data_IF_006925553779
#
_entry.id   IF_006925553779
#
_cell.length_a   1.000
_cell.length_b   1.000
_cell.length_c   1.000
_cell.angle_alpha   90.00
_cell.angle_beta   90.00
_cell.angle_gamma   90.00
#
_symmetry.space_group_name_H-M   'P 1'
#
loop_
_entity.id
_entity.type
_entity.pdbx_description
1 polymer ?
#
# COMPACT_ATOMS: atom_id res chain seq x y z
N UNK A 1 48.30 -35.54 18.16
CA UNK A 1 47.81 -36.23 16.49
C UNK A 1 47.95 -34.87 16.17
N UNK A 2 49.17 -34.65 14.92
CA UNK A 2 48.64 -33.58 14.20
C UNK A 2 48.53 -33.63 12.72
N UNK A 3 47.61 -33.20 13.03
CA UNK A 3 46.44 -33.66 11.08
C UNK A 3 47.46 -32.63 10.44
N UNK A 4 48.13 -33.23 9.26
CA UNK A 4 48.80 -32.17 8.43
C UNK A 4 48.28 -31.01 7.59
N UNK A 5 48.88 -30.41 7.90
CA UNK A 5 47.93 -28.64 7.39
C UNK A 5 48.19 -28.67 5.61
N UNK A 6 48.90 -29.88 5.15
CA UNK A 6 48.82 -29.81 3.38
C UNK A 6 47.78 -30.21 2.60
N UNK A 7 46.51 -30.48 3.50
CA UNK A 7 45.14 -30.38 2.80
C UNK A 7 44.59 -29.31 2.27
N UNK A 8 44.77 -28.10 3.09
CA UNK A 8 43.80 -26.95 3.20
C UNK A 8 43.96 -26.13 2.18
N UNK A 9 45.27 -26.33 1.29
CA UNK A 9 45.74 -25.31 0.22
C UNK A 9 45.13 -25.82 -1.02
N UNK A 10 45.48 -27.03 -1.35
CA UNK A 10 44.69 -27.89 -2.39
C UNK A 10 43.28 -27.54 -2.67
N UNK A 11 42.30 -27.75 -1.34
CA UNK A 11 40.61 -27.35 -1.78
C UNK A 11 40.86 -25.81 -2.09
N UNK A 12 41.51 -24.82 -1.59
CA UNK A 12 41.48 -23.46 -1.99
C UNK A 12 41.49 -23.09 -4.04
N UNK A 13 42.54 -24.03 -4.05
CA UNK A 13 42.74 -24.00 -5.88
C UNK A 13 41.81 -24.23 -6.61
N UNK A 14 41.21 -25.30 -5.54
CA UNK A 14 40.05 -26.24 -6.27
C UNK A 14 38.62 -24.64 -6.29
N UNK A 15 38.50 -24.16 -5.49
CA UNK A 15 37.53 -23.03 -5.28
C UNK A 15 37.69 -21.91 -6.38
N UNK A 16 38.66 -22.01 -6.51
CA UNK A 16 39.04 -20.84 -7.74
C UNK A 16 38.15 -20.23 -8.96
N UNK A 17 38.26 -21.35 -9.43
CA UNK A 17 37.50 -20.91 -11.03
C UNK A 17 35.89 -20.58 -10.54
N UNK A 18 35.57 -21.58 -9.32
CA UNK A 18 33.89 -21.43 -8.76
C UNK A 18 33.93 -19.73 -8.49
N UNK A 19 35.02 -19.01 -7.36
CA UNK A 19 34.58 -18.29 -6.77
C UNK A 19 34.27 -17.00 -7.44
N UNK A 20 35.58 -17.15 -9.10
CA UNK A 20 35.36 -16.39 -10.14
C UNK A 20 34.44 -16.25 -10.98
N UNK A 21 33.33 -17.42 -11.10
CA UNK A 21 32.19 -17.52 -11.67
C UNK A 21 31.32 -16.66 -10.72
N UNK A 22 31.10 -16.95 -9.25
CA UNK A 22 30.48 -16.83 -8.78
C UNK A 22 30.78 -15.10 -8.51
N UNK A 23 31.49 -14.73 -8.74
CA UNK A 23 31.82 -13.19 -8.54
C UNK A 23 31.34 -12.39 -9.96
N UNK A 24 31.84 -12.71 -10.92
CA UNK A 24 31.16 -12.22 -12.37
C UNK A 24 29.42 -12.53 -12.19
N UNK A 25 28.99 -13.82 -12.11
CA UNK A 25 27.51 -13.28 -11.87
C UNK A 25 26.85 -12.61 -11.03
N UNK A 26 27.26 -12.56 -9.72
CA UNK A 26 27.14 -11.19 -8.38
C UNK A 26 27.26 -10.26 -8.90
N UNK A 27 28.10 -9.76 -9.87
CA UNK A 27 28.72 -8.83 -10.95
C UNK A 27 27.42 -8.02 -11.17
N UNK A 28 27.03 -8.91 -12.39
CA UNK A 28 26.11 -9.04 -13.38
C UNK A 28 24.64 -9.04 -12.69
N UNK A 29 24.11 -9.81 -12.12
CA UNK A 29 23.10 -9.83 -10.94
C UNK A 29 22.94 -8.11 -10.83
N UNK A 30 23.91 -7.72 -9.71
CA UNK A 30 23.95 -6.31 -8.83
C UNK A 30 24.10 -5.55 -9.93
N UNK A 31 24.92 -5.01 -11.20
CA UNK A 31 24.86 -4.09 -12.31
C UNK A 31 23.77 -4.19 -12.87
N UNK A 32 22.71 -5.34 -13.07
CA UNK A 32 20.98 -5.49 -13.96
C UNK A 32 20.11 -5.05 -12.67
N UNK A 33 20.95 -4.87 -11.35
CA UNK A 33 19.67 -4.87 -10.31
C UNK A 33 19.38 -3.59 -10.04
N UNK A 34 20.79 -2.73 -10.63
CA UNK A 34 20.95 -1.23 -10.08
C UNK A 34 20.76 -0.43 -11.25
N UNK A 35 20.47 -1.16 -12.53
CA UNK A 35 19.95 -0.40 -13.63
C UNK A 35 18.85 -0.41 -13.56
N UNK A 36 18.29 -1.81 -13.18
CA UNK A 36 16.73 -2.07 -13.04
C UNK A 36 15.94 -0.57 -12.00
N UNK A 37 16.67 -0.57 -10.82
CA UNK A 37 16.45 0.40 -9.95
C UNK A 37 16.83 1.48 -10.74
N UNK A 38 17.63 2.06 -11.42
CA UNK A 38 17.41 3.58 -11.97
C UNK A 38 16.25 3.94 -12.71
N UNK A 39 15.92 2.75 -13.93
CA UNK A 39 14.77 3.14 -15.06
C UNK A 39 13.52 3.39 -13.77
N UNK A 40 12.93 2.73 -13.11
CA UNK A 40 12.24 2.16 -12.15
C UNK A 40 12.37 4.43 -11.34
N UNK A 41 13.28 4.63 -10.36
CA UNK A 41 13.13 5.45 -10.28
C UNK A 41 13.04 6.96 -10.83
N UNK A 42 13.51 7.00 -12.28
CA UNK A 42 13.15 7.33 -13.42
C UNK A 42 11.63 8.02 -13.63
N UNK A 43 11.25 6.75 -13.62
CA UNK A 43 9.41 6.51 -14.35
C UNK A 43 8.73 7.47 -13.07
N UNK A 44 9.22 7.11 -12.07
CA UNK A 44 8.16 7.39 -10.40
C UNK A 44 7.97 9.23 -10.02
N UNK A 45 9.53 9.42 -10.27
CA UNK A 45 9.48 10.93 -9.74
C UNK A 45 8.84 11.51 -10.77
N UNK A 46 8.96 11.20 -11.45
CA UNK A 46 8.01 11.92 -13.07
C UNK A 46 9.68 13.13 -13.63
N UNK A 47 10.85 12.84 -13.15
CA UNK A 47 12.13 13.55 -13.30
C UNK A 47 12.73 13.20 -13.51
N UNK A 48 13.76 13.68 -15.03
CA UNK A 48 14.68 12.98 -15.54
C UNK A 48 15.40 12.74 -14.75
N UNK A 49 16.64 11.81 -14.73
CA UNK A 49 17.98 11.65 -14.61
C UNK A 49 18.88 12.85 -14.42
N UNK A 50 18.33 14.00 -15.80
CA UNK A 50 19.21 14.72 -16.39
C UNK A 50 18.77 16.01 -15.13
N UNK A 51 17.87 15.95 -14.39
CA UNK A 51 17.00 17.00 -12.95
C UNK A 51 18.17 16.63 -11.78
N UNK A 52 17.84 15.12 -11.42
CA UNK A 52 18.74 14.66 -10.31
C UNK A 52 19.87 14.28 -10.54
N UNK A 53 20.43 14.01 -11.30
CA UNK A 53 22.06 13.41 -11.16
C UNK A 53 21.91 12.44 -10.85
N UNK A 54 23.20 11.98 -10.05
CA UNK A 54 23.75 10.81 -9.92
C UNK A 54 22.97 10.69 -8.70
N UNK A 55 22.26 11.48 -7.64
CA UNK A 55 21.29 11.78 -6.52
C UNK A 55 20.31 10.79 -6.22
N UNK A 56 19.69 10.02 -7.15
CA UNK A 56 18.48 8.82 -7.23
C UNK A 56 19.46 7.61 -6.77
N UNK A 57 20.26 7.42 -6.23
CA UNK A 57 21.30 6.45 -6.05
C UNK A 57 21.46 6.50 -4.54
N UNK A 58 20.97 5.87 -3.24
CA UNK A 58 21.35 6.64 -1.93
C UNK A 58 22.42 6.07 -1.64
N UNK A 59 23.10 4.93 -2.55
CA UNK A 59 24.52 4.00 -1.85
C UNK A 59 25.51 4.87 -2.78
N UNK A 60 25.72 6.02 -3.62
CA UNK A 60 26.30 6.31 -4.20
C UNK A 60 26.58 8.20 -2.72
N UNK A 61 25.51 8.14 -2.40
CA UNK A 61 25.72 9.51 -1.03
C UNK A 61 26.98 9.12 -0.53
N UNK A 62 27.12 7.28 0.10
CA UNK A 62 28.32 7.35 0.67
C UNK A 62 29.72 7.66 0.50
N UNK A 63 30.19 7.96 -1.58
CA UNK A 63 30.89 7.94 -1.76
C UNK A 63 30.89 9.07 -2.76
N UNK A 64 29.62 9.60 -2.90
CA UNK A 64 30.11 11.50 -3.19
C UNK A 64 30.24 12.17 -2.47
N UNK A 65 30.85 13.40 -2.99
CA UNK A 65 31.20 14.67 -2.09
C UNK A 65 29.30 15.27 -1.70
N UNK A 66 29.05 15.21 -0.68
CA UNK A 66 27.82 16.37 -0.23
C UNK A 66 27.05 17.75 -1.07
N UNK A 67 28.27 17.89 -1.79
CA UNK A 67 28.30 19.13 -2.39
C UNK A 67 27.23 18.89 -3.84
N UNK A 68 27.49 17.75 -4.37
CA UNK A 68 26.84 17.07 -6.04
C UNK A 68 25.30 17.00 -5.28
N UNK A 69 25.43 16.27 -3.94
CA UNK A 69 23.75 15.91 -3.48
C UNK A 69 22.79 16.98 -2.70
N UNK A 70 23.49 18.23 -2.41
CA UNK A 70 23.03 19.23 -1.89
C UNK A 70 21.37 19.51 -2.27
N UNK A 71 20.41 19.68 -1.77
CA UNK A 71 19.57 19.91 -2.05
C UNK A 71 19.30 21.54 -2.84
N UNK A 72 19.25 20.69 -4.39
CA UNK A 72 18.78 22.07 -5.03
C UNK A 72 17.63 22.79 -4.35
N UNK A 73 17.50 24.24 -4.18
CA UNK A 73 16.44 24.68 -3.65
C UNK A 73 15.17 24.28 -4.84
N UNK A 74 14.14 23.31 -4.82
CA UNK A 74 12.99 22.97 -5.28
C UNK A 74 12.38 24.31 -5.12
N UNK A 75 11.90 25.50 -5.67
CA UNK A 75 10.90 26.64 -5.82
C UNK A 75 9.79 25.58 -5.73
N UNK A 76 9.17 24.85 -4.81
CA UNK A 76 8.18 24.49 -4.36
C UNK A 76 7.13 25.53 -3.55
N UNK A 77 6.56 25.93 -4.33
CA UNK A 77 5.39 27.20 -3.54
C UNK A 77 5.20 26.61 -2.28
N UNK A 78 5.07 27.59 -1.29
CA UNK A 78 5.25 27.19 -0.13
C UNK A 78 3.61 26.35 0.29
N UNK A 79 3.96 25.66 0.82
CA UNK A 79 3.38 24.66 0.58
C UNK A 79 2.19 24.84 2.04
N UNK A 80 0.77 25.24 1.73
CA UNK A 80 -0.19 25.70 2.94
C UNK A 80 -0.08 24.27 4.22
N UNK A 81 0.26 25.01 5.31
CA UNK A 81 0.62 24.19 6.40
C UNK A 81 -0.18 24.28 7.43
N UNK A 82 -1.82 24.34 7.25
CA UNK A 82 -2.51 23.89 7.85
C UNK A 82 -2.72 22.13 7.51
N UNK A 83 -3.20 21.57 8.85
CA UNK A 83 -3.20 20.72 8.97
C UNK A 83 -4.55 20.00 8.74
N UNK A 84 -5.61 20.83 9.20
CA UNK A 84 -6.84 20.41 8.85
C UNK A 84 -7.47 21.71 8.52
N UNK A 85 -7.46 22.57 7.17
CA UNK A 85 -7.75 23.65 6.71
C UNK A 85 -9.60 23.16 6.88
N UNK A 86 -10.24 22.12 6.64
CA UNK A 86 -11.91 22.66 6.42
C UNK A 86 -11.98 21.61 8.00
N UNK A 87 -11.62 21.70 8.94
CA UNK A 87 -11.76 20.93 10.32
C UNK A 87 -12.32 19.34 10.07
N UNK A 88 -13.59 18.85 10.46
CA UNK A 88 -13.36 17.43 9.99
C UNK A 88 -13.97 17.21 9.02
N UNK A 89 -14.42 18.17 7.67
CA UNK A 89 -14.55 17.47 7.03
C UNK A 89 -12.93 17.61 5.84
N UNK A 90 -12.00 17.94 6.04
CA UNK A 90 -10.60 17.71 5.90
C UNK A 90 -10.70 16.41 5.64
N UNK A 91 -10.89 15.65 6.35
CA UNK A 91 -10.84 13.65 6.59
C UNK A 91 -11.83 13.18 5.57
N UNK A 92 -12.86 13.94 4.96
CA UNK A 92 -13.80 12.69 4.06
C UNK A 92 -13.27 11.56 3.18
N UNK A 93 -13.82 10.60 2.92
CA UNK A 93 -12.92 9.54 2.38
C UNK A 93 -12.63 10.02 1.01
N UNK A 94 -13.61 11.22 0.11
CA UNK A 94 -13.42 10.89 -1.11
C UNK A 94 -12.24 12.29 -1.17
N UNK A 95 -11.47 12.45 -0.18
CA UNK A 95 -10.43 13.58 -0.26
C UNK A 95 -8.86 12.58 -0.03
N UNK A 96 -9.55 11.33 0.04
CA UNK A 96 -7.95 10.80 0.08
C UNK A 96 -7.28 10.66 -1.36
N UNK A 97 -5.96 10.82 -1.15
CA UNK A 97 -5.51 10.73 -2.97
C UNK A 97 -4.03 10.37 -2.53
N UNK A 98 -3.60 9.39 -2.87
CA UNK A 98 -2.43 8.78 -2.88
C UNK A 98 -0.98 8.90 -3.45
N UNK A 99 -0.40 9.20 -2.98
CA UNK A 99 0.97 9.66 -3.33
C UNK A 99 1.61 8.24 -4.47
N UNK A 100 3.48 9.03 -4.23
CA UNK A 100 4.28 7.86 -4.80
C UNK A 100 4.85 6.74 -4.22
N UNK A 101 3.93 6.81 -2.72
CA UNK A 101 4.45 5.54 -1.95
C UNK A 101 3.29 4.51 -2.32
N UNK A 102 3.98 3.26 -2.06
CA UNK A 102 2.72 2.22 -2.64
C UNK A 102 1.97 1.53 -1.20
N UNK A 103 1.39 2.60 -0.34
CA UNK A 103 0.78 2.16 0.52
C UNK A 103 -0.76 1.86 0.61
N UNK A 104 -1.38 1.71 -0.35
CA UNK A 104 -2.96 2.08 -0.97
C UNK A 104 -3.62 0.90 0.56
N UNK A 105 -3.00 0.12 1.08
CA UNK A 105 -3.54 -0.84 2.11
C UNK A 105 -3.68 0.30 3.21
N UNK A 106 -2.81 0.62 3.54
CA UNK A 106 -2.81 2.09 4.89
C UNK A 106 -3.61 3.03 4.33
N UNK A 107 -3.53 3.61 3.20
CA UNK A 107 -4.62 4.51 2.94
C UNK A 107 -6.29 4.07 2.53
N UNK A 108 -6.33 3.01 1.81
CA UNK A 108 -7.22 2.14 1.88
C UNK A 108 -8.22 2.25 3.78
N UNK A 109 -7.18 1.98 4.42
CA UNK A 109 -7.81 1.79 5.82
C UNK A 109 -7.97 3.49 6.59
N UNK A 110 -7.55 4.14 6.20
CA UNK A 110 -8.18 5.74 6.97
C UNK A 110 -8.99 6.36 5.81
N UNK A 111 -9.35 5.52 4.98
CA UNK A 111 -10.15 5.57 3.58
C UNK A 111 -11.63 5.49 4.61
N UNK A 112 -11.49 3.81 4.44
CA UNK A 112 -12.86 3.22 5.46
C UNK A 112 -12.81 3.51 6.98
N UNK A 113 -11.86 4.36 7.33
CA UNK A 113 -12.04 4.75 9.50
C UNK A 113 -12.92 6.44 8.84
N UNK A 114 -12.52 6.87 7.78
CA UNK A 114 -12.94 7.85 7.77
C UNK A 114 -14.54 8.22 6.72
N UNK A 115 -14.90 7.04 6.59
CA UNK A 115 -16.12 6.99 6.01
C UNK A 115 -17.37 6.93 7.39
N UNK A 116 -17.27 6.44 8.49
CA UNK A 116 -18.26 7.13 9.91
C UNK A 116 -17.73 8.65 10.21
N UNK A 117 -18.50 9.22 10.95
CA UNK A 117 -18.36 10.42 11.80
C UNK A 117 -17.61 10.06 13.20
N UNK A 118 -17.42 9.08 13.45
CA UNK A 118 -16.80 8.96 14.83
C UNK A 118 -15.55 8.86 14.20
N UNK A 119 -14.99 7.64 13.36
CA UNK A 119 -13.58 7.45 13.08
C UNK A 119 -13.19 8.97 12.36
N UNK A 120 -14.00 9.73 11.71
CA UNK A 120 -12.90 11.36 11.52
C UNK A 120 -13.30 11.63 12.97
N UNK A 121 -13.40 11.95 13.67
CA UNK A 121 -13.43 12.29 15.18
C UNK A 121 -12.31 12.14 15.80
N UNK A 122 -11.90 10.60 16.02
CA UNK A 122 -10.90 9.95 16.45
C UNK A 122 -9.75 10.10 15.59
N UNK A 123 -9.86 10.09 14.30
CA UNK A 123 -8.41 10.44 13.24
C UNK A 123 -7.89 11.82 13.88
N UNK A 124 -8.84 13.14 13.68
CA UNK A 124 -8.71 13.99 14.12
C UNK A 124 -8.53 14.41 15.27
N UNK A 125 -8.61 14.01 16.98
CA UNK A 125 -8.39 14.09 17.84
C UNK A 125 -6.93 13.55 18.15
N UNK A 126 -6.33 12.71 16.85
CA UNK A 126 -4.88 12.22 17.32
C UNK A 126 -3.81 12.35 16.79
N UNK A 127 -3.83 13.77 15.91
CA UNK A 127 -3.19 14.79 15.10
C UNK A 127 -3.14 15.79 15.54
N UNK A 128 -2.25 16.28 16.15
CA UNK A 128 -1.76 17.18 16.64
C UNK A 128 -0.61 18.25 15.81
N UNK A 129 -0.66 19.52 15.77
CA UNK A 129 0.41 20.15 15.82
C UNK A 129 1.42 20.53 16.71
N UNK A 130 2.31 20.71 16.58
CA UNK A 130 3.33 20.92 17.94
C UNK A 130 3.69 22.38 17.75
N UNK A 131 4.44 22.98 19.09
CA UNK A 131 5.13 24.53 18.81
C UNK A 131 6.79 24.23 18.09
N UNK A 132 7.31 23.25 18.17
CA UNK A 132 8.47 23.25 17.22
C UNK A 132 8.72 22.91 15.77
N UNK A 133 7.27 23.20 15.29
CA UNK A 133 6.67 23.26 14.04
C UNK A 133 6.79 21.76 13.95
N UNK A 134 6.68 20.73 13.98
CA UNK A 134 6.49 18.80 14.20
C UNK A 134 5.35 18.72 14.52
N UNK A 135 4.90 17.64 14.33
CA UNK A 135 3.52 16.87 14.64
C UNK A 135 3.42 15.36 15.37
N UNK A 136 2.12 15.07 16.42
CA UNK A 136 1.98 14.62 17.43
C UNK A 136 0.79 13.22 16.48
N UNK A 137 0.99 12.60 16.22
CA UNK A 137 0.10 11.22 15.74
C UNK A 137 -0.16 10.57 17.05
N UNK A 138 -1.21 10.52 17.23
CA UNK A 138 -1.26 9.34 18.84
C UNK A 138 -1.97 7.90 17.89
N UNK A 139 -1.78 6.23 18.07
CA UNK A 139 -1.83 5.12 17.88
C UNK A 139 -2.33 4.52 18.55
N UNK A 140 -4.04 4.78 18.98
CA UNK A 140 -4.54 4.20 20.18
C UNK A 140 -4.64 2.57 20.49
N UNK A 141 -4.05 1.86 18.90
CA UNK A 141 -4.10 0.35 18.81
C UNK A 141 -2.60 -0.71 19.91
N UNK A 142 -1.82 0.63 20.24
CA UNK A 142 -0.62 0.17 20.78
C UNK A 142 -0.40 1.48 21.70
N UNK A 143 -1.69 2.13 21.96
CA UNK A 143 -1.31 2.96 22.73
C UNK A 143 -0.24 3.80 23.06
N UNK A 144 0.42 4.82 21.70
CA UNK A 144 1.72 5.11 21.75
C UNK A 144 1.56 6.37 21.00
N UNK A 145 2.02 7.69 21.70
CA UNK A 145 2.55 8.63 20.14
C UNK A 145 3.54 8.96 19.69
N UNK A 146 3.63 9.06 18.50
CA UNK A 146 4.78 8.98 17.22
C UNK A 146 4.49 10.29 17.12
N UNK A 147 6.12 10.71 17.09
CA UNK A 147 6.11 12.49 16.69
C UNK A 147 7.29 12.69 15.50
N UNK A 148 6.79 13.47 14.44
CA UNK A 148 7.58 13.34 13.62
C UNK A 148 7.99 15.14 13.50
N UNK A 149 9.18 15.09 12.50
CA UNK A 149 9.35 16.41 12.10
C UNK A 149 8.67 16.80 11.18
N UNK A 150 8.85 18.64 10.87
CA UNK A 150 8.23 19.11 10.01
C UNK A 150 8.45 18.28 8.60
N UNK A 151 6.90 18.38 7.74
CA UNK A 151 7.17 17.74 6.28
C UNK A 151 8.28 18.90 5.84
N UNK A 152 9.38 17.79 4.92
CA UNK A 152 10.28 18.18 3.97
C UNK A 152 9.52 18.74 2.62
N UNK A 153 10.10 19.66 1.78
CA UNK A 153 9.37 19.99 0.63
C UNK A 153 9.34 18.49 -0.44
N UNK A 154 10.45 17.24 -0.60
CA UNK A 154 10.07 16.02 -1.04
C UNK A 154 9.19 14.97 -0.11
N UNK A 155 9.06 15.40 0.94
CA UNK A 155 7.83 14.58 1.70
C UNK A 155 6.60 14.94 1.61
N UNK A 156 6.66 16.42 1.34
CA UNK A 156 4.83 17.02 0.63
C UNK A 156 5.04 16.23 -0.93
N UNK A 157 6.10 16.76 -1.61
CA UNK A 157 5.61 16.49 -3.28
C UNK A 157 5.33 14.09 -3.26
N UNK A 158 5.95 13.90 -2.45
CA UNK A 158 5.52 12.39 -2.43
C UNK A 158 4.29 11.91 -1.73
N UNK A 159 4.35 12.28 -0.52
CA UNK A 159 3.36 11.52 0.16
C UNK A 159 2.19 11.76 -0.25
N UNK A 160 0.95 11.22 0.19
CA UNK A 160 -0.23 11.37 0.36
C UNK A 160 -0.94 12.24 0.45
N UNK A 161 -1.94 12.96 -0.49
CA UNK A 161 -2.82 14.05 -0.54
C UNK A 161 -3.92 14.10 0.16
N UNK A 162 -4.41 15.10 0.89
CA UNK A 162 -5.71 15.07 1.06
C UNK A 162 -6.16 16.18 0.19
N UNK A 163 -7.46 16.07 -0.76
CA UNK A 163 -7.64 17.13 -1.84
C UNK A 163 -8.99 16.89 -1.94
N UNK A 164 -9.76 18.50 -1.80
CA UNK A 164 -11.10 18.07 -2.01
C UNK A 164 -11.93 18.00 -3.44
N UNK A 165 -13.36 18.03 -3.34
CA UNK A 165 -13.98 17.49 -4.95
C UNK A 165 -13.21 19.06 -5.93
N UNK A 166 -12.89 20.52 -6.21
CA UNK A 166 -12.63 21.63 -6.15
C UNK A 166 -10.90 21.07 -6.72
N UNK A 167 -10.18 20.11 -6.07
CA UNK A 167 -8.90 19.89 -6.03
C UNK A 167 -8.13 21.20 -5.36
N UNK A 168 -8.61 21.05 -4.26
CA UNK A 168 -8.21 22.28 -3.23
C UNK A 168 -7.45 21.51 -2.23
N UNK A 169 -6.59 22.11 -1.63
CA UNK A 169 -5.68 21.44 -0.38
C UNK A 169 -6.92 21.21 0.88
N UNK A 170 -7.17 19.95 1.14
CA UNK A 170 -7.80 19.57 2.53
C UNK A 170 -6.85 19.57 3.96
N UNK A 171 -5.52 20.10 3.47
CA UNK A 171 -4.55 19.83 4.78
C UNK A 171 -3.41 18.42 4.62
N UNK A 172 -2.62 19.02 5.45
CA UNK A 172 -1.25 18.17 5.12
C UNK A 172 -0.94 16.64 5.96
N UNK A 173 -2.77 16.78 6.68
CA UNK A 173 -2.80 15.69 8.22
C UNK A 173 -2.66 14.53 7.54
N UNK A 174 -2.87 14.48 6.21
CA UNK A 174 -2.82 12.93 5.43
C UNK A 174 -1.08 12.97 5.30
N UNK A 175 -0.23 13.07 4.60
CA UNK A 175 1.49 13.17 4.60
C UNK A 175 1.52 12.72 6.40
N UNK A 176 1.62 13.72 6.89
CA UNK A 176 2.13 13.60 8.37
C UNK A 176 1.34 12.09 8.54
N UNK A 177 0.11 11.74 8.65
CA UNK A 177 -0.13 10.23 9.57
C UNK A 177 0.36 9.48 8.67
N UNK A 178 0.96 9.26 7.45
CA UNK A 178 1.54 8.29 6.57
C UNK A 178 3.32 8.74 7.15
N UNK A 179 3.86 9.98 7.32
CA UNK A 179 4.55 9.33 8.02
C UNK A 179 5.21 8.74 9.04
N UNK A 180 4.06 9.77 10.26
CA UNK A 180 4.47 8.48 11.57
C UNK A 180 4.04 7.44 11.40
N UNK A 181 3.10 6.72 10.41
CA UNK A 181 2.90 5.24 10.68
C UNK A 181 4.29 4.52 9.89
N UNK A 182 4.99 5.01 8.97
CA UNK A 182 6.03 4.72 8.31
C UNK A 182 7.14 4.82 9.62
N UNK A 183 7.69 5.93 10.40
CA UNK A 183 8.54 5.99 11.48
C UNK A 183 7.71 5.02 12.36
N UNK A 184 6.86 4.93 12.89
CA UNK A 184 6.06 3.65 13.79
C UNK A 184 6.88 2.38 13.50
N UNK A 185 6.73 1.99 12.12
CA UNK A 185 7.01 0.92 11.61
C UNK A 185 8.47 0.58 11.63
N UNK A 186 9.34 1.58 11.00
CA UNK A 186 10.74 1.47 10.82
C UNK A 186 10.94 1.04 12.46
N UNK A 187 10.92 1.37 13.50
CA UNK A 187 11.43 1.38 14.87
C UNK A 187 10.72 0.31 15.44
N UNK A 188 9.73 -0.26 14.99
CA UNK A 188 9.15 -1.98 15.48
C UNK A 188 9.63 -3.04 14.51
N UNK A 189 9.72 -2.59 13.19
CA UNK A 189 9.92 -3.93 12.55
C UNK A 189 10.89 -4.78 12.62
N UNK A 190 11.38 -5.84 12.60
CA UNK A 190 13.17 -6.72 12.51
C UNK A 190 13.47 -6.53 11.37
N UNK A 191 14.90 -6.28 11.15
CA UNK A 191 15.58 -6.06 10.18
C UNK A 191 15.54 -7.00 8.74
N UNK A 192 15.07 -8.24 9.42
CA UNK A 192 14.75 -9.25 8.05
C UNK A 192 13.70 -8.67 7.78
N UNK A 193 12.64 -8.64 8.13
CA UNK A 193 11.38 -8.40 7.62
C UNK A 193 11.83 -6.67 6.57
N UNK A 194 12.55 -5.79 6.69
CA UNK A 194 12.58 -4.72 5.87
C UNK A 194 13.48 -5.25 5.09
N UNK A 195 14.51 -6.18 5.09
CA UNK A 195 14.95 -6.61 4.00
C UNK A 195 14.52 -7.74 2.96
N UNK A 196 13.71 -8.18 3.37
CA UNK A 196 13.01 -9.60 2.72
C UNK A 196 11.52 -8.37 1.59
N UNK A 197 11.30 -7.62 2.59
CA UNK A 197 10.16 -6.33 1.77
C UNK A 197 10.99 -5.69 0.67
N UNK A 198 12.44 -4.99 1.05
CA UNK A 198 13.47 -4.66 -0.17
C UNK A 198 13.24 -5.30 -1.11
N UNK A 199 13.92 -6.73 -1.15
CA UNK A 199 14.05 -7.76 -1.68
C UNK A 199 12.49 -8.28 -2.66
N UNK A 200 11.47 -8.11 -1.95
CA UNK A 200 10.55 -8.67 -2.58
C UNK A 200 9.92 -7.31 -3.46
N UNK A 201 9.59 -6.55 -3.27
CA UNK A 201 9.30 -5.31 -3.74
C UNK A 201 10.30 -5.18 -5.16
N UNK A 202 11.71 -4.80 -4.74
CA UNK A 202 12.83 -4.50 -5.54
C UNK A 202 12.75 -5.50 -6.86
N UNK A 203 12.63 -7.16 -6.61
CA UNK A 203 13.36 -8.27 -7.39
C UNK A 203 11.97 -8.91 -8.28
N UNK A 204 10.37 -8.99 -6.92
CA UNK A 204 10.19 -9.80 -7.77
C UNK A 204 8.74 -8.97 -8.26
N UNK A 205 8.54 -8.08 -7.97
CA UNK A 205 7.32 -7.22 -8.26
C UNK A 205 7.95 -6.05 -9.32
N UNK A 206 9.63 -5.50 -9.36
CA UNK A 206 9.85 -4.90 -10.11
C UNK A 206 9.43 -3.50 -9.70
N UNK A 207 9.45 -3.06 -8.36
CA UNK A 207 8.98 -1.70 -7.55
C UNK A 207 9.99 -1.59 -6.85
N UNK A 208 11.09 -0.38 -7.33
CA UNK A 208 11.88 -0.17 -6.28
C UNK A 208 11.30 0.74 -6.61
N UNK A 209 10.70 1.39 -4.80
CA UNK A 209 10.52 2.74 -4.44
C UNK A 209 11.60 3.13 -3.75
N UNK A 210 11.78 4.42 -4.66
CA UNK A 210 12.74 5.82 -4.07
C UNK A 210 12.43 6.39 -3.03
N UNK A 211 13.98 5.66 -2.40
CA UNK A 211 14.05 5.76 -1.24
C UNK A 211 13.84 5.58 -0.07
N UNK A 212 14.25 4.53 1.00
CA UNK A 212 14.75 3.97 2.07
C UNK A 212 14.92 5.21 3.38
N UNK A 213 15.31 6.60 2.88
CA UNK A 213 15.47 7.29 3.72
C UNK A 213 14.52 8.37 4.27
N UNK A 214 13.08 8.15 3.32
CA UNK A 214 12.01 9.09 4.10
C UNK A 214 10.91 8.20 5.04
N UNK A 215 10.73 8.37 6.04
CA UNK A 215 9.78 7.84 7.30
C UNK A 215 8.86 6.86 6.59
N UNK A 216 8.06 7.81 5.81
CA UNK A 216 6.95 7.56 5.11
C UNK A 216 7.18 6.12 4.43
N UNK A 217 7.83 5.96 3.56
CA UNK A 217 8.01 4.70 3.11
C UNK A 217 8.04 3.54 3.76
N UNK A 218 8.28 3.40 4.91
CA UNK A 218 7.69 2.04 5.68
C UNK A 218 6.27 1.43 5.56
N UNK A 219 5.45 2.32 5.31
CA UNK A 219 3.45 2.44 4.75
C UNK A 219 3.46 1.46 4.05
N UNK A 220 4.55 1.37 2.88
CA UNK A 220 4.42 0.60 1.61
C UNK A 220 4.89 -0.57 1.79
N UNK A 221 4.27 -1.38 2.72
CA UNK A 221 4.40 -3.17 2.76
C UNK A 221 3.37 -3.66 2.11
N UNK A 222 3.49 -4.58 1.86
CA UNK A 222 2.90 -5.88 0.72
C UNK A 222 1.58 -5.98 0.79
N UNK A 223 0.37 -6.55 -0.06
CA UNK A 223 -0.80 -6.44 -0.13
C UNK A 223 -1.62 -7.85 1.18
N UNK A 224 -0.64 -7.71 2.27
CA UNK A 224 -0.95 -8.57 3.16
C UNK A 224 -1.21 -7.67 5.04
N UNK A 225 -0.80 -6.48 5.09
CA UNK A 225 -0.13 -5.98 5.86
C UNK A 225 -1.88 -4.98 6.61
N UNK A 226 -2.15 -5.81 7.70
CA UNK A 226 -3.37 -5.15 8.52
C UNK A 226 -3.17 -4.33 9.68
N UNK A 227 -1.76 -3.83 10.05
CA UNK A 227 -1.17 -3.63 11.26
C UNK A 227 -1.79 -2.19 10.83
N UNK A 228 -2.06 -1.27 9.82
CA UNK A 228 -2.66 -0.01 10.05
C UNK A 228 -4.04 -0.08 10.73
N UNK A 229 -4.96 -1.19 10.44
CA UNK A 229 -6.36 -1.34 11.09
C UNK A 229 -5.91 -1.38 12.54
N UNK A 230 -5.40 -2.05 13.04
CA UNK A 230 -5.11 -2.33 14.43
C UNK A 230 -4.40 -1.32 15.62
N UNK A 231 -3.30 -0.37 14.74
CA UNK A 231 -2.90 0.90 15.25
C UNK A 231 -3.78 1.66 15.20
N UNK A 232 -4.73 2.54 14.43
CA UNK A 232 -5.41 3.36 13.89
C UNK A 232 -7.02 3.07 14.88
N UNK A 233 -7.29 1.53 15.02
CA UNK A 233 -8.79 1.89 15.66
C UNK A 233 -8.74 0.43 16.27
N UNK A 234 -7.44 -0.16 17.24
CA UNK A 234 -7.56 -0.73 18.21
C UNK A 234 -8.17 -2.35 17.66
N UNK A 235 -9.03 -2.65 16.42
CA UNK A 235 -9.55 -3.18 15.73
C UNK A 235 -8.44 -4.29 14.90
N UNK A 236 -8.53 -5.71 15.37
CA UNK A 236 -7.96 -6.55 13.97
C UNK A 236 -8.93 -6.87 13.08
N UNK A 237 -8.73 -7.24 11.67
CA UNK A 237 -9.63 -7.59 10.42
C UNK A 237 -9.29 -9.23 10.51
N UNK A 238 -10.45 -9.52 10.57
CA UNK A 238 -10.59 -10.70 9.78
C UNK A 238 -10.57 -10.95 8.21
N UNK A 239 -10.03 -12.22 7.54
CA UNK A 239 -10.27 -12.06 6.22
C UNK A 239 -11.23 -13.13 5.79
N UNK A 240 -11.72 -12.85 4.83
CA UNK A 240 -12.93 -13.44 4.10
C UNK A 240 -12.16 -13.45 2.05
N UNK A 241 -12.26 -14.49 2.45
CA UNK A 241 -11.67 -15.02 0.71
C UNK A 241 -13.34 -15.24 -0.10
N UNK A 242 -13.09 -14.39 -0.91
CA UNK A 242 -14.09 -14.34 -2.09
C UNK A 242 -14.30 -15.68 -3.43
N UNK A 243 -15.12 -15.84 -3.84
CA UNK A 243 -15.38 -16.94 -4.91
C UNK A 243 -14.56 -16.68 -5.57
N UNK A 244 -13.81 -15.61 -6.19
CA UNK A 244 -12.89 -15.18 -7.41
C UNK A 244 -11.47 -16.18 -6.79
N UNK A 245 -11.13 -16.10 -5.63
CA UNK A 245 -9.40 -15.86 -5.28
C UNK A 245 -9.80 -17.77 -4.85
N UNK A 246 -11.01 -18.38 -3.89
CA UNK A 246 -11.14 -19.58 -3.88
C UNK A 246 -11.20 -20.64 -4.89
N UNK A 247 -11.99 -20.49 -6.03
CA UNK A 247 -12.54 -20.71 -6.83
C UNK A 247 -12.37 -20.76 -8.49
N UNK A 248 -11.79 -19.64 -8.38
CA UNK A 248 -11.53 -18.93 -9.70
C UNK A 248 -12.37 -19.49 -11.07
N UNK A 249 -11.78 -19.14 -12.08
CA UNK A 249 -12.44 -19.76 -13.32
C UNK A 249 -12.07 -21.19 -13.55
N UNK A 250 -11.16 -21.54 -13.65
CA UNK A 250 -10.78 -23.08 -13.52
C UNK A 250 -10.77 -23.78 -12.20
N UNK A 251 -10.29 -23.08 -11.50
CA UNK A 251 -10.25 -23.76 -9.78
C UNK A 251 -8.67 -24.54 -10.06
N UNK A 252 -7.56 -23.47 -10.29
CA UNK A 252 -6.40 -24.10 -9.93
C UNK A 252 -5.26 -23.23 -9.65
N UNK A 253 -5.94 -21.98 -8.60
CA UNK A 253 -5.00 -21.29 -8.22
C UNK A 253 -4.21 -21.02 -7.41
N UNK A 254 -4.23 -22.49 -6.69
CA UNK A 254 -3.53 -22.51 -4.84
C UNK A 254 -3.16 -23.66 -4.86
N UNK A 255 -2.71 -24.48 -6.31
CA UNK A 255 -1.23 -25.47 -5.88
C UNK A 255 -1.93 -26.69 -5.18
N UNK A 256 -3.27 -26.35 -4.43
CA UNK A 256 -3.98 -27.21 -3.99
C UNK A 256 -5.77 -26.84 -4.19
N UNK A 257 -6.62 -28.08 -3.89
CA UNK A 257 -8.01 -27.82 -4.36
C UNK A 257 -8.70 -28.28 -2.89
N UNK A 258 -9.73 -27.33 -2.73
CA UNK A 258 -10.70 -27.36 -1.47
C UNK A 258 -11.72 -27.69 -1.98
N UNK A 259 -12.96 -28.14 -1.02
CA UNK A 259 -13.87 -28.73 -1.19
C UNK A 259 -15.14 -27.85 -1.67
N UNK A 260 -14.94 -26.25 -1.54
CA UNK A 260 -15.60 -25.34 -1.96
C UNK A 260 -15.30 -24.97 -3.26
N UNK A 261 -14.28 -25.61 -3.81
CA UNK A 261 -13.82 -25.49 -5.01
C UNK A 261 -14.18 -26.73 -5.75
N UNK A 262 -14.20 -27.99 -5.17
CA UNK A 262 -15.00 -29.08 -6.07
C UNK A 262 -16.15 -28.90 -5.88
N UNK A 263 -16.85 -28.41 -4.99
CA UNK A 263 -18.58 -28.25 -4.97
C UNK A 263 -18.35 -27.22 -6.09
N UNK A 264 -17.85 -25.64 -6.41
CA UNK A 264 -17.96 -25.53 -7.61
C UNK A 264 -18.26 -26.15 -9.06
N UNK A 265 -17.44 -27.15 -9.40
CA UNK A 265 -17.27 -27.92 -10.64
C UNK A 265 -18.73 -28.68 -10.74
N UNK A 266 -19.25 -28.85 -9.47
CA UNK A 266 -20.71 -29.20 -10.29
C UNK A 266 -21.32 -28.29 -9.84
N UNK A 267 -21.93 -27.43 -9.03
CA UNK A 267 -23.20 -26.58 -8.80
C UNK A 267 -22.20 -24.80 -8.64
N UNK A 268 -21.62 -24.25 -9.44
CA UNK A 268 -21.00 -22.97 -9.28
C UNK A 268 -21.93 -22.26 -8.63
N UNK A 269 -23.26 -21.97 -9.25
CA UNK A 269 -24.04 -20.91 -9.06
C UNK A 269 -24.19 -20.75 -7.71
N UNK A 270 -24.94 -22.06 -6.71
CA UNK A 270 -25.26 -22.36 -5.57
C UNK A 270 -23.90 -22.25 -4.54
N UNK A 271 -22.70 -22.25 -5.06
CA UNK A 271 -21.33 -22.05 -4.29
C UNK A 271 -20.77 -20.35 -4.52
N UNK A 272 -21.69 -19.75 -5.70
CA UNK A 272 -21.17 -18.19 -5.41
C UNK A 272 -22.30 -17.54 -4.67
N UNK A 273 -23.40 -18.07 -4.32
CA UNK A 273 -24.33 -17.51 -3.87
C UNK A 273 -24.36 -17.85 -2.35
N UNK A 274 -23.35 -18.75 -1.82
CA UNK A 274 -23.13 -19.15 -0.33
C UNK A 274 -22.17 -18.59 -0.35
N UNK A 275 -21.00 -17.97 -0.76
CA UNK A 275 -19.82 -16.77 -0.81
C UNK A 275 -20.34 -15.25 -0.76
N UNK A 276 -21.78 -15.47 -1.29
CA UNK A 276 -22.32 -13.70 -1.12
C UNK A 276 -22.93 -14.18 0.26
N UNK A 277 -23.61 -14.72 0.67
CA UNK A 277 -24.67 -15.07 1.58
C UNK A 277 -23.70 -14.75 3.39
N UNK A 278 -22.40 -15.40 3.11
CA UNK A 278 -21.56 -15.81 4.10
C UNK A 278 -20.90 -14.08 4.62
N UNK A 279 -20.41 -13.27 3.06
CA UNK A 279 -20.29 -11.76 3.55
C UNK A 279 -20.79 -10.73 3.59
N UNK A 280 -22.12 -11.30 3.10
CA UNK A 280 -23.42 -10.39 3.69
C UNK A 280 -23.89 -10.79 5.29
N UNK A 281 -23.63 -11.33 6.01
CA UNK A 281 -23.98 -12.02 7.22
C UNK A 281 -22.77 -10.91 7.93
N UNK A 282 -20.98 -11.51 7.47
CA UNK A 282 -20.37 -10.61 8.32
C UNK A 282 -20.42 -9.28 7.80
N UNK A 283 -20.68 -8.30 6.48
CA UNK A 283 -20.64 -7.05 6.46
C UNK A 283 -22.02 -6.13 7.19
N UNK A 284 -23.09 -7.18 7.56
CA UNK A 284 -24.03 -6.66 8.39
C UNK A 284 -23.31 -6.73 9.88
N UNK A 285 -22.90 -7.93 10.52
CA UNK A 285 -22.29 -7.67 11.81
C UNK A 285 -21.24 -6.48 12.03
N UNK A 286 -20.38 -6.22 10.79
CA UNK A 286 -19.10 -5.34 10.63
C UNK A 286 -20.44 -4.08 10.81
N UNK A 287 -21.15 -3.79 10.00
CA UNK A 287 -21.96 -2.29 9.66
C UNK A 287 -22.77 -2.37 11.28
N UNK A 288 -22.77 -2.95 11.97
CA UNK A 288 -23.90 -2.61 13.53
C UNK A 288 -22.52 -2.19 14.44
N UNK A 289 -20.94 -2.95 13.92
CA UNK A 289 -20.23 -2.33 14.91
C UNK A 289 -19.13 -1.36 14.48
N UNK A 290 -19.89 -0.23 13.52
CA UNK A 290 -19.18 0.71 13.01
C UNK A 290 -18.09 0.42 12.17
N UNK A 291 -18.29 0.08 10.23
CA UNK A 291 -17.62 -0.43 9.12
C UNK A 291 -16.46 0.07 9.30
N UNK A 292 -15.26 -0.61 9.51
CA UNK A 292 -14.20 -0.54 8.93
C UNK A 292 -13.70 -1.86 8.03
N UNK A 293 -13.10 -1.81 7.42
CA UNK A 293 -12.86 -3.31 6.16
C UNK A 293 -12.00 -2.66 5.20
N UNK A 294 -11.68 -3.35 3.85
CA UNK A 294 -10.36 -3.07 3.17
C UNK A 294 -10.95 -4.41 2.05
N UNK A 295 -10.99 -4.17 0.86
CA UNK A 295 -11.15 -5.04 -0.36
C UNK A 295 -9.86 -5.04 -0.91
N UNK A 296 -9.57 -5.95 -1.33
CA UNK A 296 -8.37 -5.95 -2.17
C UNK A 296 -8.43 -7.17 -3.63
N UNK A 297 -8.06 -6.35 -4.82
CA UNK A 297 -8.18 -7.71 -6.26
C UNK A 297 -7.04 -8.21 -5.89
N UNK A 298 -6.69 -8.87 -6.90
CA UNK A 298 -5.65 -10.42 -7.16
C UNK A 298 -4.63 -9.54 -8.44
N UNK A 299 -3.40 -10.54 -7.84
CA UNK A 299 -2.54 -9.77 -8.77
C UNK A 299 -3.09 -10.23 -10.51
N UNK A 300 -3.51 -11.38 -10.70
CA UNK A 300 -4.13 -11.84 -12.11
C UNK A 300 -4.94 -12.21 -12.57
N UNK A 301 -5.70 -11.12 -11.73
CA UNK A 301 -7.19 -11.37 -12.05
C UNK A 301 -8.05 -10.14 -12.86
N UNK A 302 -8.84 -10.22 -13.74
CA UNK A 302 -9.36 -9.71 -14.77
C UNK A 302 -10.58 -8.60 -14.84
N UNK A 303 -9.97 -7.86 -13.22
CA UNK A 303 -10.50 -6.49 -12.34
C UNK A 303 -10.16 -5.67 -13.41
N UNK A 304 -8.95 -5.77 -14.73
CA UNK A 304 -8.41 -4.43 -15.21
C UNK A 304 -9.15 -4.12 -16.43
N UNK A 305 -9.89 -5.32 -16.32
CA UNK A 305 -10.98 -4.64 -17.72
C UNK A 305 -12.31 -4.30 -17.48
N UNK A 306 -12.47 -4.12 -16.14
CA UNK A 306 -13.63 -3.36 -15.68
C UNK A 306 -12.91 -2.32 -14.70
N UNK A 307 -11.81 -1.77 -15.45
CA UNK A 307 -10.61 -0.44 -14.86
C UNK A 307 -10.26 -0.41 -13.46
N UNK A 308 -10.85 -1.73 -12.67
CA UNK A 308 -9.65 -2.01 -11.58
C UNK A 308 -8.63 -2.02 -11.55
N UNK A 309 -7.98 -1.53 -10.57
CA UNK A 309 -5.75 -1.94 -10.40
C UNK A 309 -6.13 -3.27 -9.83
N UNK A 310 -5.15 -4.09 -10.28
CA UNK A 310 -4.65 -5.55 -10.04
C UNK A 310 -3.60 -5.52 -8.62
N UNK A 311 -3.99 -6.55 -7.82
CA UNK A 311 -3.45 -6.33 -6.43
C UNK A 311 -3.47 -5.18 -5.36
N UNK A 312 -4.07 -4.55 -5.43
CA UNK A 312 -4.91 -3.17 -5.23
C UNK A 312 -5.76 -3.40 -4.17
N UNK A 313 -5.63 -2.03 -2.93
CA UNK A 313 -6.55 -2.18 -1.96
C UNK A 313 -7.27 -1.19 -1.76
N UNK A 314 -8.45 -1.18 -1.41
CA UNK A 314 -9.63 -0.23 -1.74
C UNK A 314 -10.52 0.01 -0.33
N UNK A 315 -10.80 1.01 0.24
CA UNK A 315 -11.40 1.35 1.05
C UNK A 315 -12.79 1.23 1.80
N UNK A 316 -13.36 0.34 2.78
CA UNK A 316 -14.53 0.14 2.50
C UNK A 316 -15.76 1.53 2.96
N UNK A 317 -16.28 2.05 2.30
CA UNK A 317 -16.82 3.38 2.71
C UNK A 317 -18.25 3.20 3.26
N UNK A 318 -19.12 1.85 3.13
CA UNK A 318 -20.30 1.58 2.94
C UNK A 318 -20.86 0.42 2.94
N UNK A 319 -22.08 -0.43 3.13
CA UNK A 319 -22.73 -1.48 3.06
C UNK A 319 -24.34 -1.09 2.69
N UNK A 320 -24.76 -1.43 1.83
CA UNK A 320 -26.23 -1.86 1.13
C UNK A 320 -26.95 -2.52 1.35
N UNK A 321 -27.39 -3.02 2.81
CA UNK A 321 -28.15 -4.54 2.93
C UNK A 321 -29.36 -5.04 2.22
N UNK A 322 -29.96 -3.88 1.70
CA UNK A 322 -31.35 -4.25 0.78
C UNK A 322 -30.92 -4.40 -0.56
N UNK A 323 -29.55 -4.08 -0.97
CA UNK A 323 -28.86 -4.23 -2.53
C UNK A 323 -28.26 -5.12 -2.44
N UNK A 324 -27.13 -5.51 -1.36
CA UNK A 324 -26.28 -6.59 -1.26
C UNK A 324 -24.94 -5.55 -1.99
N UNK A 325 -25.02 -4.80 -2.01
CA UNK A 325 -23.61 -3.67 -2.40
C UNK A 325 -22.88 -3.33 -1.67
N UNK A 326 -21.83 -3.07 -1.69
CA UNK A 326 -20.52 -1.84 -1.24
C UNK A 326 -20.26 -0.95 -2.24
N UNK A 327 -20.15 -0.05 -0.81
CA UNK A 327 -19.61 1.24 -1.67
C UNK A 327 -18.08 1.51 -1.23
N UNK A 328 -17.36 1.82 -2.12
CA UNK A 328 -15.89 1.26 -1.66
C UNK A 328 -14.78 2.94 -2.37
N UNK A 329 -13.65 2.98 -1.82
CA UNK A 329 -13.01 3.71 -2.48
C UNK A 329 -11.14 3.41 -2.79
N UNK A 330 -10.90 3.80 -4.04
CA UNK A 330 -9.76 3.61 -4.53
C UNK A 330 -8.86 4.77 -3.99
N UNK A 331 -7.84 4.80 -3.24
CA UNK A 331 -7.18 5.72 -2.55
C UNK A 331 -6.15 6.29 -3.39
N UNK A 332 -6.14 6.20 -5.32
CA UNK A 332 -5.52 6.72 -5.87
C UNK A 332 -6.20 7.98 -6.21
N UNK A 333 -7.94 8.05 -5.89
CA UNK A 333 -8.15 9.14 -6.22
C UNK A 333 -9.17 9.23 -7.26
N UNK A 334 -9.19 8.31 -8.26
CA UNK A 334 -9.20 7.68 -9.46
C UNK A 334 -9.27 6.06 -9.59
N UNK A 335 -9.61 5.74 -10.57
CA UNK A 335 -10.26 4.21 -10.93
C UNK A 335 -11.63 3.82 -10.39
N UNK A 336 -12.79 4.53 -11.12
CA UNK A 336 -13.55 3.97 -10.58
C UNK A 336 -14.39 2.16 -11.63
N UNK A 337 -14.72 1.75 -11.13
CA UNK A 337 -15.19 0.80 -12.14
C UNK A 337 -16.11 1.10 -13.19
N UNK A 338 -16.34 0.43 -13.94
CA UNK A 338 -16.28 0.53 -15.41
C UNK A 338 -16.98 -0.78 -15.90
N UNK A 339 -17.83 -0.55 -17.46
CA UNK A 339 -18.14 -1.60 -17.90
C UNK A 339 -17.08 -2.79 -18.52
N UNK A 340 -17.05 -3.75 -19.00
CA UNK A 340 -16.13 -4.52 -19.59
C UNK A 340 -15.80 -3.84 -20.82
N UNK A 341 -14.87 -3.12 -21.28
CA UNK A 341 -14.37 -2.59 -22.53
C UNK A 341 -14.94 -1.04 -22.73
N UNK A 342 -15.70 -0.75 -21.42
CA UNK A 342 -15.89 0.98 -21.16
C UNK A 342 -14.54 1.45 -20.65
N UNK A 343 -14.20 3.23 -21.23
CA UNK A 343 -13.59 4.07 -20.65
C UNK A 343 -14.11 4.61 -19.26
N UNK A 344 -15.30 4.86 -19.34
CA UNK A 344 -16.53 5.88 -18.25
C UNK A 344 -16.66 5.02 -17.27
N UNK A 345 -16.52 5.59 -16.02
CA UNK A 345 -17.03 4.80 -14.87
C UNK A 345 -18.58 5.02 -14.97
N UNK A 346 -19.01 4.08 -13.84
CA UNK A 346 -20.19 3.38 -14.00
C UNK A 346 -21.33 4.33 -13.48
N UNK A 347 -21.07 5.13 -12.43
CA UNK A 347 -22.03 6.37 -12.14
C UNK A 347 -21.68 7.89 -12.36
N UNK A 348 -20.31 7.81 -14.02
CA UNK A 348 -19.60 8.87 -14.84
C UNK A 348 -19.36 9.32 -14.41
N UNK A 349 -18.38 9.69 -13.18
CA UNK A 349 -17.58 10.20 -12.31
C UNK A 349 -16.14 9.56 -12.14
N UNK A 350 -15.05 9.65 -12.61
CA UNK A 350 -13.63 9.19 -11.73
C UNK A 350 -13.15 9.85 -10.64
N UNK A 351 -14.09 9.54 -9.66
CA UNK A 351 -13.21 10.16 -8.28
C UNK A 351 -12.51 9.05 -7.23
N UNK A 352 -12.81 7.38 -7.73
CA UNK A 352 -12.02 6.19 -7.20
C UNK A 352 -13.11 6.09 -6.26
N UNK A 353 -14.60 6.44 -6.38
CA UNK A 353 -15.88 6.09 -5.33
C UNK A 353 -17.05 5.75 -6.13
N UNK A 354 -17.16 4.42 -5.76
CA UNK A 354 -18.09 3.52 -6.41
C UNK A 354 -18.92 2.50 -5.88
N UNK A 355 -20.27 1.86 -6.39
CA UNK A 355 -20.58 1.06 -5.84
C UNK A 355 -20.70 -0.25 -6.56
N UNK A 356 -20.38 -1.14 -6.29
CA UNK A 356 -20.38 -2.64 -6.53
C UNK A 356 -21.36 -3.58 -5.94
N UNK A 357 -22.12 -4.93 -6.96
CA UNK A 357 -22.93 -5.69 -5.80
C UNK A 357 -21.90 -6.87 -5.60
N UNK A 358 -22.73 -7.26 -4.80
CA UNK A 358 -22.11 -8.74 -3.96
C UNK A 358 -21.27 -9.50 -4.71
N UNK A 359 -21.81 -10.12 -5.73
CA UNK A 359 -22.21 -10.87 -6.68
C UNK A 359 -20.75 -10.82 -7.53
N UNK A 360 -20.84 -9.29 -8.41
CA UNK A 360 -19.58 -8.73 -8.98
C UNK A 360 -18.64 -8.64 -7.95
N UNK A 361 -18.29 -8.33 -6.82
CA UNK A 361 -17.66 -8.05 -5.66
C UNK A 361 -16.35 -9.37 -5.58
N UNK A 362 -17.78 -10.63 -5.47
CA UNK A 362 -17.09 -12.02 -5.79
C UNK A 362 -16.07 -12.28 -6.48
N UNK A 363 -16.56 -11.93 -7.79
CA UNK A 363 -15.52 -12.49 -8.82
C UNK A 363 -14.77 -11.54 -9.68
N UNK A 364 -14.97 -10.18 -8.86
CA UNK A 364 -13.23 -9.27 -9.24
C UNK A 364 -12.52 -9.14 -8.30
N UNK A 365 -12.93 -9.08 -6.72
CA UNK A 365 -11.86 -9.19 -5.68
C UNK A 365 -11.30 -10.46 -4.97
N UNK A 366 -10.55 -10.32 -4.62
CA UNK A 366 -9.81 -11.73 -4.05
C UNK A 366 -10.06 -11.26 -2.24
N UNK A 367 -9.94 -10.75 -1.85
CA UNK A 367 -10.17 -10.88 -0.23
C UNK A 367 -11.41 -9.40 -0.01
N UNK A 368 -12.03 -9.65 1.06
CA UNK A 368 -12.74 -9.21 2.10
C UNK A 368 -12.41 -9.07 3.38
N UNK A 369 -11.86 -7.56 3.85
CA UNK A 369 -11.25 -8.14 5.15
C UNK A 369 -11.77 -6.44 6.17
N UNK A 370 -12.95 -7.42 7.30
CA UNK A 370 -13.34 -6.71 8.15
C UNK A 370 -12.90 -6.33 9.47
N UNK A 371 -13.26 -5.49 10.42
CA UNK A 371 -13.12 -5.27 11.59
C UNK A 371 -13.80 -6.39 12.52
N UNK A 372 -13.72 -6.94 13.55
CA UNK A 372 -14.22 -7.98 14.13
C UNK A 372 -15.21 -6.56 15.26
#
# INVERSE_FOLDING_TARGET
>A
MNLPAAGLLSSIAFLRPYLKKALVVATVLFSLGAMISMLHDIEYTGQDVSVRGWRIFTWLKAIVPKSIYADQDYRLTKPDTALFPLGLESLRPVNIEQGSIYDCRFLATVASLCASQSGRRDLFSHIEARSDCGYSVYFPGVNQTVVVSKLSPYEVLLYAKAKDQDCKNAGIWLAVLEKAYGQYRNQHQNLFDQARRFCKHAILEGRFTASSELPGFAAAYGATDDQAAVLLSTRSLTEYKTFSFECGEFGFGKGYVTLRQLSSWFNRDQVSRNFASEQDAALRKALANGLLGIATTELNGDCQAYGLMSGHAYGILGYNPKKRSLRLKDPFGRGDLRRANSKKALDGIDDGVFEIGLTDFNLLFSHLRLAD
#
